data_IF_624904380584
#
_entry.id   IF_624904380584
#
_cell.length_a   1.000
_cell.length_b   1.000
_cell.length_c   1.000
_cell.angle_alpha   90.00
_cell.angle_beta   90.00
_cell.angle_gamma   90.00
#
_symmetry.space_group_name_H-M   'P 1'
#
loop_
_entity.id
_entity.type
_entity.pdbx_description
1 polymer ?
#
# COMPACT_ATOMS: atom_id res chain seq x y z
N UNK A 1 20.70 -20.78 14.87
CA UNK A 1 20.36 -21.16 15.95
C UNK A 1 19.38 -20.06 15.93
N UNK A 2 20.07 -18.76 15.86
CA UNK A 2 19.21 -17.38 16.63
C UNK A 2 18.03 -17.16 15.48
N UNK A 3 18.04 -17.52 14.05
CA UNK A 3 17.32 -17.34 13.03
C UNK A 3 16.46 -18.06 13.37
N UNK A 4 16.12 -19.59 14.06
CA UNK A 4 14.87 -19.82 14.46
C UNK A 4 14.22 -19.48 15.31
N UNK A 5 14.88 -18.71 16.18
CA UNK A 5 13.97 -18.64 17.68
C UNK A 5 13.34 -16.99 17.13
N UNK A 6 14.24 -16.31 16.30
CA UNK A 6 13.13 -14.87 15.89
C UNK A 6 12.48 -15.33 15.14
N UNK A 7 12.20 -16.16 14.25
CA UNK A 7 11.02 -16.84 13.44
C UNK A 7 10.11 -16.99 14.11
N UNK A 8 9.97 -17.96 15.11
CA UNK A 8 9.01 -18.30 16.53
C UNK A 8 8.62 -16.89 17.20
N UNK A 9 9.54 -16.00 17.47
CA UNK A 9 8.61 -14.95 17.91
C UNK A 9 8.23 -13.64 17.09
N UNK A 10 8.41 -13.81 16.24
CA UNK A 10 8.09 -13.02 15.06
C UNK A 10 6.72 -13.70 14.85
N UNK A 11 6.12 -14.77 14.72
CA UNK A 11 5.26 -15.83 14.43
C UNK A 11 4.01 -15.33 15.92
N UNK A 12 4.71 -15.35 16.84
CA UNK A 12 4.29 -15.32 18.18
C UNK A 12 3.51 -13.14 18.39
N UNK A 13 4.61 -12.55 17.59
CA UNK A 13 4.05 -11.06 17.72
C UNK A 13 3.03 -11.11 16.78
N UNK A 14 3.12 -11.58 15.79
CA UNK A 14 2.20 -11.10 14.72
C UNK A 14 0.97 -11.44 14.79
N UNK A 15 0.47 -12.43 15.75
CA UNK A 15 -1.34 -12.39 16.29
C UNK A 15 -1.62 -11.09 16.93
N UNK A 16 -0.99 -10.30 17.82
CA UNK A 16 -0.64 -9.15 18.85
C UNK A 16 -0.08 -7.92 18.15
N UNK A 17 0.69 -8.19 17.10
CA UNK A 17 1.42 -6.93 16.65
C UNK A 17 1.39 -5.58 16.25
N UNK A 18 0.68 -5.09 17.11
CA UNK A 18 0.06 -3.14 16.66
C UNK A 18 1.79 -2.39 16.39
N UNK A 19 2.64 -3.09 16.31
CA UNK A 19 4.23 -2.65 16.22
C UNK A 19 4.34 -1.65 14.83
N UNK A 20 3.32 -1.78 14.11
CA UNK A 20 3.30 -1.29 12.70
C UNK A 20 2.22 -0.41 12.67
N UNK A 21 2.74 0.80 12.70
CA UNK A 21 1.70 2.20 12.85
C UNK A 21 1.40 2.46 11.35
N UNK A 22 0.30 2.69 10.56
CA UNK A 22 0.59 2.72 9.34
C UNK A 22 0.74 3.89 8.70
N UNK A 23 0.18 5.04 9.78
CA UNK A 23 -0.07 6.32 9.50
C UNK A 23 1.55 7.06 9.34
N UNK A 24 2.28 6.85 11.46
CA UNK A 24 3.58 7.03 10.81
C UNK A 24 4.35 6.47 9.69
N UNK A 25 4.21 5.46 9.34
CA UNK A 25 5.10 4.72 8.09
C UNK A 25 4.61 5.49 6.46
N UNK A 26 3.42 5.62 7.07
CA UNK A 26 3.17 6.61 5.32
C UNK A 26 3.83 7.84 5.14
N UNK A 27 3.74 8.66 6.78
CA UNK A 27 4.31 10.18 6.67
C UNK A 27 5.67 10.04 6.52
N UNK A 28 6.51 8.55 6.91
CA UNK A 28 7.86 8.66 6.60
C UNK A 28 8.38 8.16 4.97
N UNK A 29 7.51 7.77 4.08
CA UNK A 29 7.74 7.43 2.60
C UNK A 29 7.34 9.06 2.25
N UNK A 30 6.46 9.64 2.81
CA UNK A 30 6.12 11.21 1.90
C UNK A 30 6.95 11.94 2.55
N UNK A 31 7.82 11.98 3.42
CA UNK A 31 8.71 12.87 3.92
C UNK A 31 9.54 13.54 2.93
N UNK A 32 10.48 12.80 1.84
CA UNK A 32 11.48 13.10 0.89
C UNK A 32 10.78 13.73 -0.25
N UNK A 33 9.94 13.63 -0.31
CA UNK A 33 8.88 14.03 -1.31
C UNK A 33 7.90 15.57 -1.31
N UNK A 34 8.51 15.53 -0.12
CA UNK A 34 7.26 17.04 0.34
C UNK A 34 7.81 18.40 -0.39
N UNK A 35 9.44 18.38 -0.13
CA UNK A 35 9.96 19.56 -1.16
C UNK A 35 9.57 19.98 -2.14
N UNK A 36 9.18 18.63 -3.17
CA UNK A 36 9.01 18.88 -4.36
C UNK A 36 7.44 18.45 -4.90
N UNK A 37 6.33 18.08 -4.00
CA UNK A 37 5.13 17.45 -4.08
C UNK A 37 4.27 18.34 -2.84
N UNK A 38 2.60 18.68 -3.25
CA UNK A 38 1.91 18.93 -2.19
C UNK A 38 1.52 17.21 -1.99
N UNK A 39 1.91 16.77 -0.96
CA UNK A 39 0.91 15.83 -0.56
C UNK A 39 -0.57 15.79 -0.04
N UNK A 40 -1.36 15.66 -0.14
CA UNK A 40 -2.62 15.03 0.38
C UNK A 40 -2.93 13.84 1.33
N UNK A 41 -3.29 13.40 2.39
CA UNK A 41 -3.69 12.53 2.95
C UNK A 41 -4.74 11.90 3.38
N UNK A 42 -5.94 11.40 3.35
CA UNK A 42 -7.03 11.21 3.60
C UNK A 42 -7.03 10.23 4.00
N UNK A 43 -7.20 9.33 5.98
CA UNK A 43 -7.65 8.23 6.04
C UNK A 43 -8.71 8.15 6.87
N UNK A 44 -9.34 6.76 7.03
CA UNK A 44 -10.41 6.50 7.56
C UNK A 44 -10.62 5.14 7.53
N UNK A 45 -9.55 4.90 8.83
CA UNK A 45 -9.55 2.91 8.96
C UNK A 45 -9.09 3.31 10.36
N UNK A 46 -9.56 2.36 11.39
CA UNK A 46 -9.06 1.87 12.62
C UNK A 46 -7.68 0.87 12.71
N UNK A 47 -7.18 0.55 13.72
CA UNK A 47 -5.94 0.22 13.93
C UNK A 47 -5.90 -1.31 13.91
N UNK A 48 -6.87 -1.85 13.60
CA UNK A 48 -7.28 -3.47 13.43
C UNK A 48 -6.96 -3.71 12.56
N UNK A 49 -6.73 -3.39 11.00
CA UNK A 49 -5.79 -3.52 9.91
C UNK A 49 -5.18 -4.98 10.67
N UNK A 50 -4.62 -6.02 9.63
CA UNK A 50 -4.09 -6.77 9.89
C UNK A 50 -2.44 -6.30 9.90
N UNK A 51 -1.11 -7.01 10.35
CA UNK A 51 0.14 -6.46 10.00
C UNK A 51 0.41 -6.99 8.03
N UNK A 52 -0.51 -8.19 7.49
CA UNK A 52 -0.13 -8.15 6.38
C UNK A 52 -0.59 -6.86 5.08
N UNK A 53 -1.74 -6.73 5.37
CA UNK A 53 -2.11 -5.42 5.26
C UNK A 53 -1.47 -4.40 4.56
N UNK A 54 -1.30 -3.83 6.46
CA UNK A 54 -0.62 -2.66 6.61
C UNK A 54 1.19 -3.08 5.49
N UNK A 55 2.12 -3.57 5.78
CA UNK A 55 3.35 -3.76 4.96
C UNK A 55 2.77 -3.90 3.03
N UNK A 56 1.71 -4.55 3.14
CA UNK A 56 1.36 -4.44 1.37
C UNK A 56 0.87 -3.02 0.99
N UNK A 57 0.53 -2.11 1.70
CA UNK A 57 0.24 -0.85 1.74
C UNK A 57 1.04 0.11 1.63
N UNK A 58 1.99 -0.30 2.77
CA UNK A 58 3.23 0.20 2.90
C UNK A 58 4.22 0.19 1.15
N UNK A 59 4.41 -1.28 1.21
CA UNK A 59 5.13 -1.77 0.14
C UNK A 59 4.32 -0.83 -1.70
N UNK A 60 3.18 -1.27 -1.66
CA UNK A 60 2.42 -0.34 -2.53
C UNK A 60 2.67 1.17 -2.32
N UNK A 61 3.16 1.94 -1.66
CA UNK A 61 2.98 3.21 -1.28
C UNK A 61 4.48 3.88 -1.96
N UNK A 62 5.28 2.66 -1.26
CA UNK A 62 6.88 3.15 -1.57
C UNK A 62 7.04 3.17 -3.05
N UNK A 63 6.74 1.99 -3.09
CA UNK A 63 6.69 1.69 -4.85
C UNK A 63 6.33 2.86 -6.20
N UNK A 64 4.95 3.20 -5.38
CA UNK A 64 4.10 4.15 -6.11
C UNK A 64 5.03 5.45 -6.09
N UNK A 65 5.38 6.13 -5.01
CA UNK A 65 6.10 7.10 -4.65
C UNK A 65 7.18 6.73 -5.52
N UNK A 66 8.16 6.46 -5.09
CA UNK A 66 9.18 5.82 -5.87
C UNK A 66 8.82 6.56 -7.81
N UNK A 67 8.09 5.67 -8.29
CA UNK A 67 7.90 5.99 -9.37
C UNK A 67 6.83 7.37 -9.81
N UNK A 68 6.93 7.79 -8.95
CA UNK A 68 6.03 9.50 -9.10
C UNK A 68 7.22 10.63 -9.14
N UNK A 69 8.21 10.48 -7.99
CA UNK A 69 9.14 10.64 -7.78
C UNK A 69 10.56 11.04 -8.97
N UNK A 70 10.43 9.32 -9.85
CA UNK A 70 11.31 9.64 -11.18
C UNK A 70 10.71 9.51 -12.24
N UNK A 71 9.72 9.84 -12.38
CA UNK A 71 8.57 10.16 -13.71
C UNK A 71 7.70 10.89 -13.68
N UNK A 72 7.28 11.52 -12.48
CA UNK A 72 6.23 12.32 -12.78
C UNK A 72 6.43 13.96 -13.39
N UNK A 73 6.03 14.90 -13.85
CA UNK A 73 6.34 16.32 -13.93
C UNK A 73 5.30 16.65 -13.44
N UNK A 74 4.27 15.99 -12.41
CA UNK A 74 2.96 16.82 -11.30
C UNK A 74 3.87 17.64 -10.79
N UNK A 75 2.82 18.20 -9.48
CA UNK A 75 3.55 18.99 -8.64
C UNK A 75 2.33 18.49 -7.42
N UNK A 76 1.64 17.26 -7.01
CA UNK A 76 0.60 17.13 -6.37
C UNK A 76 0.73 15.73 -6.33
N UNK A 77 0.27 15.20 -4.76
CA UNK A 77 0.15 13.45 -5.07
C UNK A 77 -0.91 13.56 -3.77
N UNK A 78 -2.33 12.87 -4.30
CA UNK A 78 -2.94 12.43 -3.17
C UNK A 78 -2.91 10.66 -2.95
N UNK A 79 -3.22 10.66 -1.49
CA UNK A 79 -2.98 9.35 -0.71
C UNK A 79 -4.66 9.14 0.32
N UNK A 80 -5.27 8.35 -0.49
CA UNK A 80 -6.84 7.80 0.50
C UNK A 80 -6.58 5.88 0.97
N UNK A 81 -6.79 5.80 2.44
CA UNK A 81 -6.65 5.11 3.03
C UNK A 81 -8.37 5.07 3.01
N UNK A 82 -9.03 3.84 2.95
CA UNK A 82 -10.65 3.84 4.07
C UNK A 82 -10.73 2.15 4.09
N UNK A 83 -11.40 2.52 4.92
CA UNK A 83 -11.66 0.72 6.00
C UNK A 83 -13.43 0.70 5.20
N UNK A 84 -14.03 -0.44 4.71
CA UNK A 84 -15.13 -0.70 4.61
C UNK A 84 -15.45 -2.16 5.41
N UNK A 85 -16.90 -2.26 5.66
CA UNK A 85 -16.82 -3.59 6.20
C UNK A 85 -16.46 -4.71 5.70
N UNK A 86 -16.29 -4.86 4.40
CA UNK A 86 -15.84 -6.23 3.89
C UNK A 86 -14.25 -6.02 3.43
N UNK A 87 -13.54 -5.15 3.49
CA UNK A 87 -12.50 -4.57 2.63
C UNK A 87 -12.05 -3.51 3.14
N UNK A 88 -10.00 -3.09 2.74
CA UNK A 88 -10.24 -1.84 2.98
C UNK A 88 -9.08 -1.57 1.12
N UNK A 89 -9.04 -0.35 1.28
CA UNK A 89 -8.92 0.43 0.19
C UNK A 89 -7.91 1.57 0.15
N UNK A 90 -6.90 1.17 -0.96
CA UNK A 90 -6.10 2.19 -0.74
C UNK A 90 -5.96 3.05 -1.96
N UNK A 91 -5.75 4.28 -2.55
CA UNK A 91 -5.84 5.08 -3.66
C UNK A 91 -4.92 6.34 -3.46
N UNK A 92 -3.51 6.18 -4.43
CA UNK A 92 -2.93 7.12 -4.77
C UNK A 92 -2.72 7.64 -5.97
N UNK A 93 -2.61 8.49 -6.55
CA UNK A 93 -2.88 9.72 -7.52
C UNK A 93 -1.89 10.73 -7.29
N UNK A 94 -1.05 11.07 -8.49
CA UNK A 94 -0.63 12.13 -8.72
C UNK A 94 -1.05 12.90 -9.85
N UNK A 95 -1.12 14.22 -10.04
CA UNK A 95 -1.26 14.93 -11.52
C UNK A 95 -0.67 15.43 -12.56
N UNK A 96 0.53 14.59 -12.66
CA UNK A 96 1.35 14.61 -13.57
C UNK A 96 0.66 14.24 -15.00
N UNK A 97 1.33 14.33 -16.26
CA UNK A 97 1.23 13.58 -17.47
C UNK A 97 2.18 12.43 -17.36
N UNK A 98 1.80 11.32 -17.69
CA UNK A 98 2.28 10.22 -17.97
C UNK A 98 2.19 9.58 -18.95
N UNK A 99 3.01 8.75 -19.63
CA UNK A 99 2.24 7.66 -20.74
C UNK A 99 1.45 7.33 -20.26
N UNK A 100 1.03 7.23 -22.00
CA UNK A 100 -0.85 5.92 -21.62
C UNK A 100 0.28 4.49 -21.70
N UNK A 101 1.25 4.33 -22.05
CA UNK A 101 1.90 2.80 -21.93
C UNK A 101 2.82 2.72 -20.84
N UNK A 102 2.10 2.51 -19.72
CA UNK A 102 3.30 1.84 -18.34
C UNK A 102 4.17 1.00 -19.23
N UNK A 103 5.62 0.86 -19.24
CA UNK A 103 6.29 0.19 -18.80
C UNK A 103 6.29 -1.07 -18.04
N UNK A 104 5.51 -2.40 -18.25
CA UNK A 104 5.51 -3.43 -16.96
C UNK A 104 6.63 -4.05 -17.17
N UNK A 105 7.39 -3.93 -17.59
CA UNK A 105 8.78 -4.31 -17.76
C UNK A 105 9.73 -4.12 -16.41
N UNK A 106 9.08 -2.80 -15.68
CA UNK A 106 9.99 -2.68 -14.61
C UNK A 106 9.71 -4.03 -13.47
N UNK A 107 10.53 -4.37 -12.77
CA UNK A 107 9.90 -4.74 -11.53
C UNK A 107 9.26 -4.41 -10.48
N UNK A 108 8.71 -3.12 -10.01
CA UNK A 108 8.30 -2.58 -9.77
C UNK A 108 6.55 -2.91 -9.61
N UNK A 109 5.95 -2.41 -10.21
CA UNK A 109 4.60 -2.81 -10.91
C UNK A 109 4.48 -4.17 -10.71
N UNK A 110 5.12 -4.91 -11.61
CA UNK A 110 4.97 -6.68 -10.71
C UNK A 110 4.91 -7.08 -9.66
N UNK A 111 5.95 -6.33 -9.00
CA UNK A 111 5.95 -6.77 -6.99
C UNK A 111 4.59 -5.73 -6.31
N UNK A 112 3.70 -4.77 -6.94
CA UNK A 112 2.76 -4.68 -6.64
C UNK A 112 1.66 -5.12 -6.86
N UNK A 113 1.10 -6.07 -8.22
CA UNK A 113 0.56 -6.79 -8.37
C UNK A 113 0.69 -8.20 -7.11
N UNK A 114 1.76 -8.53 -7.35
CA UNK A 114 2.19 -9.84 -6.49
C UNK A 114 2.06 -9.84 -4.71
N UNK A 115 2.33 -8.46 -4.05
CA UNK A 115 1.97 -8.09 -2.68
C UNK A 115 0.16 -8.30 -3.13
N UNK A 116 -0.84 -7.69 -3.67
CA UNK A 116 -2.06 -7.62 -3.94
C UNK A 116 -2.54 -9.13 -4.28
N UNK A 117 -2.29 -9.78 -5.25
CA UNK A 117 -2.59 -11.33 -5.31
C UNK A 117 -2.03 -11.91 -4.31
N UNK A 118 -1.09 -12.05 -3.24
CA UNK A 118 -0.69 -12.79 -1.73
C UNK A 118 -2.28 -12.66 -0.96
N UNK A 119 -3.09 -11.42 -1.11
CA UNK A 119 -3.82 -11.40 0.28
C UNK A 119 -5.20 -11.00 -0.63
N UNK A 120 -5.09 -11.85 -1.92
CA UNK A 120 -6.75 -11.94 -2.35
C UNK A 120 -7.19 -10.78 -2.80
N UNK A 121 -6.27 -8.99 -3.16
CA UNK A 121 -6.72 -8.12 -3.46
C UNK A 121 -6.34 -8.50 -4.63
N UNK A 122 -7.14 -6.33 -5.39
CA UNK A 122 -7.28 -6.35 -6.59
C UNK A 122 -6.40 -5.07 -6.80
N UNK A 123 -5.85 -4.84 -7.51
CA UNK A 123 -5.12 -3.73 -8.11
C UNK A 123 -5.21 -3.21 -9.52
N UNK A 124 -5.89 -2.05 -9.45
CA UNK A 124 -5.87 -1.20 -10.66
C UNK A 124 -4.40 -0.23 -11.18
N UNK A 125 -3.71 -0.09 -12.00
CA UNK A 125 -2.76 0.86 -12.15
C UNK A 125 -3.66 1.51 -13.59
N UNK A 126 -3.44 2.81 -13.83
CA UNK A 126 -4.20 3.46 -14.75
C UNK A 126 -2.95 4.62 -15.19
N UNK A 127 -2.61 5.19 -16.10
CA UNK A 127 -1.62 6.34 -16.58
C UNK A 127 -2.05 6.69 -17.87
N UNK A 128 -2.09 8.38 -17.41
CA UNK A 128 -2.72 9.10 -18.84
C UNK A 128 -2.19 10.37 -18.88
N UNK A 129 -3.23 11.74 -19.68
CA UNK A 129 -2.92 12.61 -19.29
C UNK A 129 -3.10 13.59 -17.98
N UNK A 130 -3.92 12.62 -17.33
CA UNK A 130 -4.30 13.50 -15.97
C UNK A 130 -3.60 12.38 -14.97
N UNK A 131 -2.26 11.88 -15.11
CA UNK A 131 -1.69 11.66 -14.07
C UNK A 131 -1.71 9.95 -13.99
N UNK A 132 -0.37 9.54 -12.95
CA UNK A 132 -0.52 8.10 -12.46
C UNK A 132 -1.25 7.89 -11.33
N UNK A 133 -2.07 6.65 -11.23
CA UNK A 133 -3.47 6.38 -10.61
C UNK A 133 -2.84 5.32 -10.01
N UNK A 134 -3.08 4.59 -8.79
CA UNK A 134 -3.07 3.71 -8.19
C UNK A 134 -4.55 3.24 -7.22
N UNK A 135 -5.28 1.89 -7.64
CA UNK A 135 -6.54 1.86 -6.90
C UNK A 135 -6.04 0.03 -6.39
N UNK A 136 -6.33 -0.07 -5.01
CA UNK A 136 -6.36 -1.46 -4.60
C UNK A 136 -7.00 -1.73 -3.34
N UNK A 137 -7.25 -2.48 -3.58
CA UNK A 137 -8.56 -3.24 -2.27
C UNK A 137 -8.20 -4.77 -2.08
N UNK A 138 -8.22 -4.40 -0.50
CA UNK A 138 -7.70 -6.11 -0.29
C UNK A 138 -9.08 -6.41 0.79
N UNK A 139 -9.66 -7.52 0.43
CA UNK A 139 -10.86 -8.65 0.82
C UNK A 139 -10.43 -8.66 2.71
N UNK A 140 -11.46 -8.15 3.87
CA UNK A 140 -10.85 -8.84 5.21
C UNK A 140 -11.28 -9.94 4.88
N UNK A 141 -10.47 -10.42 5.93
CA UNK A 141 -10.46 -11.90 6.01
C UNK A 141 -11.49 -12.49 7.40
N UNK A 142 -12.27 -13.20 6.79
CA UNK A 142 -13.26 -13.77 7.59
C UNK A 142 -12.77 -14.99 8.96
N UNK A 143 -12.69 -14.27 9.91
CA UNK A 143 -12.05 -15.18 10.78
C UNK A 143 -13.46 -15.84 11.00
N UNK A 144 -14.62 -16.03 10.87
CA UNK A 144 -16.02 -16.76 11.14
C UNK A 144 -15.46 -18.18 10.74
N UNK A 145 -14.86 -18.70 10.36
CA UNK A 145 -14.65 -20.04 9.41
C UNK A 145 -14.20 -21.37 10.58
N UNK A 146 -13.26 -20.69 11.30
CA UNK A 146 -12.58 -21.30 12.43
C UNK A 146 -12.91 -21.73 13.63
N UNK A 147 -14.45 -21.37 14.03
CA UNK A 147 -14.79 -21.44 15.12
C UNK A 147 -15.95 -23.14 14.97
N UNK A 148 -16.43 -23.15 13.74
CA UNK A 148 -17.42 -24.82 13.25
C UNK A 148 -16.92 -25.12 12.67
N UNK A 149 -15.79 -26.39 13.67
CA UNK A 149 -15.13 -27.36 13.50
C UNK A 149 -15.04 -27.71 14.64
#
# INVERSE_FOLDING_TARGET
LNTAMTSIRSSVHDLHDDSIALKPAVEDCIRPLKDRFAVSCDYDFSERMSRDVKLCFIGVIKEALSNTAKHSDGDSIKIIIREHPALYQLSIADNGSCPEKIDESGMGLANMRERAASLNGNINITSGSKGFRIFLSVPKQNHEHCYNR
#
